data_IF_268639487935
#
_entry.id   IF_268639487935
#
_cell.length_a   1.000
_cell.length_b   1.000
_cell.length_c   1.000
_cell.angle_alpha   90.00
_cell.angle_beta   90.00
_cell.angle_gamma   90.00
#
_symmetry.space_group_name_H-M   'P 1'
#
loop_
_entity.id
_entity.type
_entity.pdbx_description
1 polymer ?
#
# COMPACT_ATOMS: atom_id res chain seq x y z
N UNK A 1 -1.94 -29.58 -18.59
CA UNK A 1 -3.41 -28.44 -18.29
C UNK A 1 -3.14 -27.56 -19.11
N UNK A 2 -3.92 -27.51 -19.79
CA UNK A 2 -4.27 -26.29 -21.16
C UNK A 2 -3.35 -24.84 -20.13
N UNK A 3 -2.35 -24.11 -20.47
CA UNK A 3 -2.33 -23.11 -20.68
C UNK A 3 -3.04 -21.69 -19.76
N UNK A 4 -3.15 -21.49 -18.56
CA UNK A 4 -4.00 -20.23 -18.26
C UNK A 4 -3.73 -19.53 -18.98
N UNK A 5 -4.91 -18.48 -19.55
CA UNK A 5 -4.96 -16.96 -20.08
C UNK A 5 -4.00 -16.40 -19.22
N UNK A 6 -2.74 -15.43 -19.51
CA UNK A 6 -2.21 -14.44 -18.57
C UNK A 6 -3.17 -13.28 -18.06
N UNK A 7 -2.66 -13.23 -16.84
CA UNK A 7 -3.45 -12.27 -16.24
C UNK A 7 -2.56 -10.82 -15.32
N UNK A 8 -2.93 -9.93 -15.35
CA UNK A 8 -2.30 -8.95 -14.62
C UNK A 8 -3.44 -8.27 -13.67
N UNK A 9 -2.55 -7.49 -12.22
CA UNK A 9 -3.47 -7.20 -11.73
C UNK A 9 -3.56 -5.35 -12.33
N UNK A 10 -4.58 -4.43 -12.18
CA UNK A 10 -4.42 -3.30 -12.62
C UNK A 10 -5.23 -2.43 -11.86
N UNK A 11 -6.45 -2.89 -11.44
CA UNK A 11 -6.94 -1.48 -10.26
C UNK A 11 -8.10 -2.14 -9.16
N UNK A 12 -7.91 -1.28 -8.40
CA UNK A 12 -9.39 -2.14 -7.50
C UNK A 12 -9.94 -0.84 -7.11
N UNK A 13 -11.17 -0.99 -6.74
CA UNK A 13 -12.22 0.07 -6.15
C UNK A 13 -12.64 -0.52 -4.60
N UNK A 14 -13.25 0.65 -4.27
CA UNK A 14 -13.77 -0.16 -2.42
C UNK A 14 -14.73 1.24 -1.87
N UNK A 15 -15.34 1.30 -1.23
CA UNK A 15 -16.78 2.37 -1.12
C UNK A 15 -15.95 3.02 0.54
N UNK A 16 -16.64 4.32 0.22
CA UNK A 16 -16.35 5.29 1.03
C UNK A 16 -17.39 6.13 1.21
N UNK A 17 -17.65 6.45 2.77
CA UNK A 17 -18.55 7.65 3.10
C UNK A 17 -18.61 8.55 2.39
N UNK A 18 -17.72 9.25 2.74
CA UNK A 18 -17.28 10.86 2.13
C UNK A 18 -16.54 10.94 1.08
N UNK A 19 -17.06 10.98 -0.35
CA UNK A 19 -16.26 10.96 -1.33
C UNK A 19 -15.07 12.11 -1.39
N UNK A 20 -15.70 13.04 -1.44
CA UNK A 20 -15.11 14.54 -1.59
C UNK A 20 -13.70 14.12 -0.84
N UNK A 21 -14.17 13.96 0.43
CA UNK A 21 -12.87 13.94 1.80
C UNK A 21 -11.54 13.16 0.93
N UNK A 22 -12.49 11.81 0.54
CA UNK A 22 -11.30 11.06 0.04
C UNK A 22 -10.55 10.84 -0.86
N UNK A 23 -11.42 11.77 -1.95
CA UNK A 23 -10.56 12.38 -3.09
C UNK A 23 -9.49 13.31 -2.59
N UNK A 24 -9.91 14.16 -1.72
CA UNK A 24 -8.85 15.25 -1.55
C UNK A 24 -7.56 14.66 -0.84
N UNK A 25 -7.87 13.57 -0.08
CA UNK A 25 -6.70 13.07 1.12
C UNK A 25 -5.88 11.95 -0.32
N UNK A 26 -6.60 11.39 -0.75
CA UNK A 26 -5.84 10.63 -2.14
C UNK A 26 -4.84 11.65 -3.13
N UNK A 27 -5.33 12.80 -3.27
CA UNK A 27 -4.91 12.79 -4.76
C UNK A 27 -3.64 14.49 -3.83
N UNK A 28 -4.03 15.12 -2.49
CA UNK A 28 -3.05 15.88 -1.78
C UNK A 28 -2.35 15.02 -1.15
N UNK A 29 -2.43 14.15 -0.26
CA UNK A 29 -1.67 13.54 0.21
C UNK A 29 -0.57 12.15 -0.36
N UNK A 30 -1.23 11.49 -1.29
CA UNK A 30 -0.59 10.32 -1.69
C UNK A 30 -0.26 10.64 -3.11
N UNK A 31 -0.68 12.06 -3.78
CA UNK A 31 -0.36 12.44 -4.79
C UNK A 31 -1.07 11.56 -6.38
N UNK A 32 -2.11 11.42 -6.20
CA UNK A 32 -3.00 10.68 -6.90
C UNK A 32 -3.73 12.10 -7.94
N UNK A 33 -4.01 11.47 -9.15
CA UNK A 33 -4.44 12.48 -10.15
C UNK A 33 -5.74 11.72 -10.43
N UNK A 34 -7.04 12.86 -10.01
CA UNK A 34 -8.35 12.06 -10.68
C UNK A 34 -8.35 12.53 -12.24
N UNK A 35 -8.59 11.05 -12.93
CA UNK A 35 -8.07 11.11 -14.37
C UNK A 35 -10.37 11.27 -14.68
N UNK A 36 -11.23 10.32 -14.26
CA UNK A 36 -12.56 11.15 -14.47
C UNK A 36 -13.02 10.69 -12.73
N UNK A 37 -14.50 11.30 -12.73
CA UNK A 37 -15.38 11.28 -12.01
C UNK A 37 -16.82 11.51 -12.53
N UNK A 38 -17.46 10.55 -12.19
CA UNK A 38 -19.23 10.96 -12.64
C UNK A 38 -19.91 10.47 -11.30
N UNK A 39 -21.31 9.83 -11.96
CA UNK A 39 -22.82 9.35 -11.27
C UNK A 39 -22.88 8.11 -11.87
N UNK A 40 -22.91 6.81 -11.44
CA UNK A 40 -23.52 5.61 -11.96
C UNK A 40 -24.77 5.49 -11.19
N UNK A 41 -25.78 5.27 -12.72
CA UNK A 41 -26.92 4.68 -12.01
C UNK A 41 -27.12 3.32 -11.74
N UNK A 42 -27.56 3.19 -10.49
CA UNK A 42 -27.58 1.64 -10.08
C UNK A 42 -29.23 1.33 -9.90
N UNK A 43 -29.46 -0.04 -9.26
CA UNK A 43 -30.70 -0.31 -9.03
C UNK A 43 -30.42 0.16 -7.09
N UNK A 44 -30.30 0.40 -6.93
CA UNK A 44 -30.08 1.08 -5.59
C UNK A 44 -29.88 2.46 -5.70
N UNK A 45 -30.22 3.23 -6.76
CA UNK A 45 -29.53 5.05 -6.97
C UNK A 45 -28.58 5.21 -7.57
N UNK A 46 -28.61 6.21 -7.57
CA UNK A 46 -27.38 7.07 -8.47
C UNK A 46 -26.31 6.82 -7.09
N UNK A 47 -24.83 6.18 -8.08
CA UNK A 47 -23.54 6.26 -6.78
C UNK A 47 -22.32 7.19 -7.38
N UNK A 48 -22.29 7.83 -6.68
CA UNK A 48 -20.85 9.34 -7.42
C UNK A 48 -19.87 8.10 -7.09
N UNK A 49 -18.96 8.41 -8.00
CA UNK A 49 -17.39 7.50 -8.44
C UNK A 49 -16.29 8.45 -8.69
N UNK A 50 -14.82 7.76 -8.28
CA UNK A 50 -14.44 9.06 -9.12
C UNK A 50 -13.20 8.15 -9.23
N UNK A 51 -12.33 8.03 -10.20
CA UNK A 51 -11.12 7.32 -10.79
C UNK A 51 -9.94 8.05 -10.94
N UNK A 52 -8.94 7.44 -10.14
CA UNK A 52 -7.41 8.12 -9.58
C UNK A 52 -6.55 7.37 -10.12
N UNK A 53 -5.82 8.23 -10.44
CA UNK A 53 -4.06 7.32 -11.33
C UNK A 53 -2.57 7.87 -11.11
N UNK A 54 -1.70 7.68 -10.74
CA UNK A 54 -0.49 7.95 -10.59
C UNK A 54 -0.08 7.66 -11.90
N UNK A 55 -0.40 6.53 -12.88
CA UNK A 55 0.36 6.25 -14.00
C UNK A 55 -0.47 6.94 -15.26
N UNK A 56 0.51 7.72 -16.34
CA UNK A 56 0.11 7.90 -17.29
C UNK A 56 -0.60 6.84 -18.61
N UNK A 57 -0.41 5.87 -18.32
CA UNK A 57 -0.60 4.58 -19.15
C UNK A 57 -2.33 4.06 -18.15
N UNK A 58 -1.82 4.34 -17.44
CA UNK A 58 -3.49 3.33 -16.46
C UNK A 58 -4.37 4.39 -16.57
N UNK A 59 -5.28 4.46 -17.15
CA UNK A 59 -7.35 5.28 -16.61
C UNK A 59 -7.03 5.62 -15.41
N UNK A 60 -7.09 4.41 -14.24
CA UNK A 60 -7.26 4.69 -13.31
C UNK A 60 -6.14 3.80 -13.00
N UNK A 61 -5.69 3.50 -11.83
CA UNK A 61 -5.65 2.65 -10.28
C UNK A 61 -6.23 2.14 -8.94
N UNK A 62 -6.70 3.11 -8.84
CA UNK A 62 -8.03 2.98 -7.34
C UNK A 62 -9.42 3.98 -7.96
N UNK A 63 -10.32 3.14 -7.72
CA UNK A 63 -11.93 3.47 -7.66
C UNK A 63 -12.22 4.17 -6.61
N UNK A 64 -12.48 4.91 -6.07
CA UNK A 64 -13.31 5.15 -5.07
C UNK A 64 -15.38 5.49 -5.36
N UNK A 65 -15.78 4.63 -4.51
CA UNK A 65 -17.30 4.86 -4.61
C UNK A 65 -18.05 4.81 -3.37
N UNK A 66 -18.86 6.35 -3.87
CA UNK A 66 -19.76 6.55 -2.15
C UNK A 66 -20.88 5.37 -2.04
N UNK A 67 -20.93 5.36 -1.35
CA UNK A 67 -22.39 4.95 0.01
C UNK A 67 -21.78 3.30 0.49
N UNK A 68 -21.03 4.09 1.45
CA UNK A 68 -20.15 2.68 2.40
C UNK A 68 -21.26 3.02 3.28
N UNK A 69 -21.76 1.90 4.16
CA UNK A 69 -22.77 2.05 5.05
C UNK A 69 -21.69 2.70 6.54
N UNK A 70 -22.45 3.59 7.12
CA UNK A 70 -21.65 4.29 8.55
C UNK A 70 -22.06 2.71 9.51
N UNK A 71 -22.70 1.74 9.72
CA UNK A 71 -22.69 0.45 10.39
C UNK A 71 -21.29 -0.84 10.56
N UNK A 72 -20.72 -0.34 9.56
CA UNK A 72 -19.57 -1.49 8.96
C UNK A 72 -18.80 -1.49 10.25
N UNK A 73 -18.84 -2.84 11.10
CA UNK A 73 -18.23 -3.37 11.75
C UNK A 73 -17.13 -2.91 12.04
N UNK A 74 -16.31 -3.59 10.62
CA UNK A 74 -14.74 -3.75 10.37
C UNK A 74 -14.42 -3.63 8.50
N UNK A 75 -13.46 -2.98 8.30
CA UNK A 75 -12.59 -2.96 6.86
C UNK A 75 -12.63 -4.30 6.69
N UNK A 76 -13.45 -4.66 5.32
CA UNK A 76 -13.18 -5.74 4.76
C UNK A 76 -11.89 -5.71 3.99
N UNK A 77 -11.30 -4.29 3.42
CA UNK A 77 -10.05 -4.53 2.90
C UNK A 77 -8.92 -4.22 4.21
N UNK A 78 -7.93 -5.42 4.45
CA UNK A 78 -6.94 -5.40 5.22
C UNK A 78 -6.23 -4.24 5.21
N UNK A 79 -5.35 -4.11 4.11
CA UNK A 79 -4.56 -3.08 3.77
C UNK A 79 -4.56 -2.89 1.78
N UNK A 80 -4.18 -1.27 1.59
CA UNK A 80 -3.61 -1.11 0.60
C UNK A 80 -2.04 -0.24 0.51
N UNK A 81 -1.77 -1.84 0.22
CA UNK A 81 -0.11 -1.20 0.00
C UNK A 81 0.56 -0.48 -1.41
N UNK A 82 1.04 0.14 -1.19
CA UNK A 82 1.63 1.26 -2.43
C UNK A 82 3.52 1.02 -2.48
N UNK A 83 4.54 0.26 -3.19
CA UNK A 83 5.92 0.59 -3.50
C UNK A 83 6.31 2.53 -3.37
N UNK A 84 6.93 2.42 -2.55
CA UNK A 84 7.99 3.50 -2.77
C UNK A 84 9.46 3.28 -3.55
N UNK A 85 9.75 4.34 -4.00
CA UNK A 85 10.86 4.26 -5.37
C UNK A 85 12.39 4.25 -4.49
N UNK A 86 11.82 5.13 -3.45
CA UNK A 86 13.35 5.23 -2.11
C UNK A 86 12.90 4.99 -0.46
N UNK A 87 13.81 4.73 0.05
CA UNK A 87 13.52 4.82 1.37
C UNK A 87 13.64 6.57 1.96
N UNK A 88 14.30 7.08 1.24
CA UNK A 88 14.15 9.02 1.67
C UNK A 88 12.92 9.45 1.58
N UNK A 89 11.93 8.60 0.16
CA UNK A 89 10.77 8.99 0.09
C UNK A 89 9.72 8.79 0.86
N UNK A 90 10.14 7.43 1.53
CA UNK A 90 8.79 6.72 2.14
C UNK A 90 9.21 7.56 3.73
N UNK A 91 10.43 8.33 4.21
CA UNK A 91 10.80 9.01 5.41
C UNK A 91 10.00 10.65 5.27
N UNK A 92 10.32 10.64 3.81
CA UNK A 92 9.52 12.24 3.59
C UNK A 92 7.87 11.74 4.03
N UNK A 93 7.23 11.03 3.48
CA UNK A 93 5.61 10.37 3.50
C UNK A 93 5.63 10.17 4.79
N UNK A 94 6.56 9.35 5.66
CA UNK A 94 6.41 9.59 7.12
C UNK A 94 6.36 10.56 7.72
N UNK A 95 6.82 11.66 7.54
CA UNK A 95 6.92 13.20 7.73
C UNK A 95 5.11 13.66 7.85
N UNK A 96 5.18 13.81 6.48
CA UNK A 96 3.82 14.20 6.22
C UNK A 96 2.31 13.92 6.68
N UNK A 97 2.63 12.14 6.80
CA UNK A 97 1.72 11.39 7.36
C UNK A 97 1.52 11.64 8.84
N UNK A 98 2.28 11.89 9.70
CA UNK A 98 2.44 12.53 10.91
C UNK A 98 1.78 14.04 11.00
N UNK A 99 2.19 14.24 10.03
CA UNK A 99 1.50 16.11 9.98
C UNK A 99 0.04 16.57 9.70
N UNK A 100 -0.67 15.44 9.26
CA UNK A 100 -1.78 15.02 8.66
C UNK A 100 -3.30 14.96 9.25
N UNK A 101 -3.81 15.83 9.23
CA UNK A 101 -4.92 15.37 10.26
C UNK A 101 -6.51 14.20 9.13
N UNK A 102 -6.71 13.70 10.25
CA UNK A 102 -7.61 12.73 9.75
C UNK A 102 -6.64 11.26 9.54
N UNK A 103 -5.31 11.03 10.01
CA UNK A 103 -4.44 9.79 9.95
C UNK A 103 -4.48 9.63 10.98
N UNK A 104 -4.27 8.42 11.61
CA UNK A 104 -4.34 7.71 12.26
C UNK A 104 -3.54 6.41 12.37
N UNK A 105 -3.21 5.66 13.52
CA UNK A 105 -2.31 4.36 14.05
C UNK A 105 -1.57 4.54 13.10
N UNK A 106 -0.16 5.51 12.88
CA UNK A 106 0.76 5.55 12.25
C UNK A 106 1.95 4.57 12.78
N UNK A 107 2.47 3.62 12.24
CA UNK A 107 2.98 2.97 12.70
C UNK A 107 4.19 1.83 11.58
N UNK A 108 5.50 2.69 11.84
CA UNK A 108 7.04 2.17 11.49
C UNK A 108 7.28 0.74 11.51
N UNK A 109 7.10 -0.01 10.60
CA UNK A 109 7.78 -1.62 10.72
C UNK A 109 8.80 -2.01 9.60
N UNK A 110 9.50 -2.75 10.12
CA UNK A 110 10.19 -4.22 9.16
C UNK A 110 9.54 -5.14 9.56
N UNK A 111 9.13 -5.43 7.94
CA UNK A 111 9.42 -6.91 7.65
C UNK A 111 10.28 -8.04 7.33
N UNK A 112 11.34 -7.60 7.34
CA UNK A 112 12.51 -8.06 6.56
C UNK A 112 12.78 -7.69 5.16
N UNK A 113 11.56 -8.14 4.40
CA UNK A 113 11.73 -8.28 3.20
C UNK A 113 11.30 -6.71 2.64
N UNK A 114 10.69 -5.83 3.09
CA UNK A 114 10.22 -4.79 3.24
C UNK A 114 10.44 -3.62 4.19
N UNK A 115 10.71 -2.50 4.36
CA UNK A 115 10.52 -1.49 5.76
C UNK A 115 9.53 -0.77 4.99
N UNK A 116 8.31 -0.43 6.43
CA UNK A 116 7.07 -0.03 5.85
C UNK A 116 6.32 0.95 6.88
N UNK A 117 5.36 1.78 6.32
CA UNK A 117 5.16 2.57 7.05
C UNK A 117 3.30 2.29 6.90
N UNK A 118 2.69 1.98 8.40
CA UNK A 118 1.40 1.91 8.24
C UNK A 118 0.53 3.22 8.88
N UNK A 119 -0.89 3.24 8.39
CA UNK A 119 -1.23 4.11 9.05
C UNK A 119 -2.75 3.66 8.54
N UNK A 120 -3.59 4.25 9.08
CA UNK A 120 -5.11 4.98 8.48
C UNK A 120 -5.40 6.16 7.94
N UNK A 121 -6.19 5.76 6.61
CA UNK A 121 -7.01 7.45 5.91
C UNK A 121 -8.01 7.65 6.96
N UNK A 122 -8.55 8.39 6.38
CA UNK A 122 -9.69 9.47 7.28
C UNK A 122 -11.00 8.53 7.72
N UNK A 123 -11.05 7.44 6.54
CA UNK A 123 -12.13 6.36 6.72
C UNK A 123 -11.69 5.13 7.44
N UNK A 124 -10.44 5.23 7.81
CA UNK A 124 -9.67 3.77 8.46
C UNK A 124 -9.82 3.10 8.15
N UNK A 125 -8.97 3.06 6.44
CA UNK A 125 -8.83 2.41 5.78
C UNK A 125 -7.46 2.01 5.93
N UNK A 126 -6.72 1.01 6.09
CA UNK A 126 -5.56 0.61 6.67
C UNK A 126 -4.04 0.86 5.52
N UNK A 127 -3.65 1.54 4.93
CA UNK A 127 -2.59 2.08 4.18
C UNK A 127 -1.50 1.60 4.33
N UNK A 128 -0.43 1.17 3.62
CA UNK A 128 1.00 1.19 3.81
C UNK A 128 1.91 1.78 2.87
N UNK A 129 3.02 2.71 2.93
CA UNK A 129 3.75 2.93 2.02
C UNK A 129 4.97 2.05 2.34
N UNK A 130 5.92 0.99 1.10
CA UNK A 130 6.93 0.26 1.42
C UNK A 130 7.69 0.74 0.62
N UNK A 131 9.08 0.24 0.93
CA UNK A 131 10.25 -0.12 0.09
C UNK A 131 10.80 -1.48 0.33
N UNK A 132 11.57 -2.13 -1.05
CA UNK A 132 11.66 -3.23 -0.29
C UNK A 132 13.05 -2.94 -0.20
N UNK A 133 13.66 -4.36 0.46
CA UNK A 133 15.10 -4.95 0.60
C UNK A 133 15.87 -5.62 -0.26
N UNK A 134 17.21 -5.46 -0.61
CA UNK A 134 17.59 -6.74 -1.44
C UNK A 134 17.64 -7.84 -0.71
N UNK A 135 17.11 -7.89 0.71
CA UNK A 135 17.33 -10.02 0.61
C UNK A 135 15.62 -9.92 1.18
N UNK A 136 15.46 -11.51 0.84
CA UNK A 136 14.54 -12.01 1.70
C UNK A 136 14.61 -12.65 3.03
N UNK A 137 13.55 -12.80 3.49
CA UNK A 137 13.10 -13.61 4.83
C UNK A 137 12.04 -13.89 4.92
N UNK A 138 11.79 -15.20 5.60
CA UNK A 138 10.58 -15.82 5.44
C UNK A 138 9.32 -15.11 5.76
N UNK A 139 8.30 -15.04 5.79
CA UNK A 139 7.02 -13.81 6.65
C UNK A 139 6.22 -15.34 7.30
N UNK A 140 5.20 -14.86 8.24
CA UNK A 140 5.15 -13.43 8.29
C UNK A 140 6.48 -12.73 9.60
N UNK A 141 6.48 -11.48 8.92
CA UNK A 141 7.61 -10.96 10.08
C UNK A 141 6.85 -9.68 10.20
N UNK A 142 7.29 -8.75 11.56
CA UNK A 142 6.88 -7.70 11.92
C UNK A 142 7.70 -7.41 12.90
N UNK A 143 8.39 -6.06 12.92
CA UNK A 143 9.65 -5.92 13.62
C UNK A 143 9.24 -4.31 13.79
N UNK A 144 8.92 -3.77 15.21
CA UNK A 144 8.83 -2.20 15.00
C UNK A 144 10.44 -1.47 14.84
N UNK A 145 10.07 -0.49 13.90
CA UNK A 145 11.19 0.40 12.82
C UNK A 145 10.91 1.82 14.21
N UNK A 146 12.25 1.93 14.44
CA UNK A 146 12.63 3.84 14.89
C UNK A 146 12.96 4.41 13.73
N UNK A 147 12.23 5.03 13.02
CA UNK A 147 12.30 6.19 12.17
C UNK A 147 12.93 7.19 12.67
N UNK A 148 13.37 7.70 14.40
CA UNK A 148 14.38 8.70 14.55
C UNK A 148 15.92 8.34 14.07
N UNK A 149 16.41 7.13 13.75
CA UNK A 149 17.55 6.85 13.05
C UNK A 149 17.85 7.65 12.26
N UNK A 150 19.12 7.67 11.88
CA UNK A 150 19.80 7.66 10.46
C UNK A 150 19.51 6.88 9.49
N UNK A 151 19.39 7.40 8.10
CA UNK A 151 18.99 6.43 7.50
C UNK A 151 19.93 4.82 7.32
N UNK A 152 21.34 5.08 7.13
CA UNK A 152 21.96 4.40 7.07
C UNK A 152 22.04 3.59 8.32
N UNK A 153 21.98 3.97 9.29
CA UNK A 153 21.69 2.93 10.88
C UNK A 153 20.61 2.23 10.55
N UNK A 154 19.78 2.66 10.69
CA UNK A 154 18.27 2.55 10.11
C UNK A 154 18.83 1.11 9.10
N UNK A 155 19.06 1.32 7.81
CA UNK A 155 19.32 0.06 6.84
C UNK A 155 20.43 -0.87 7.73
N UNK A 156 21.34 -0.59 8.13
CA UNK A 156 22.43 -1.76 8.71
C UNK A 156 21.27 -1.99 10.26
N UNK A 157 20.30 -1.57 10.88
CA UNK A 157 19.69 -2.12 11.34
C UNK A 157 18.70 -3.31 10.87
N UNK A 158 18.44 -2.83 9.52
CA UNK A 158 17.47 -3.96 9.23
C UNK A 158 18.29 -5.30 8.81
N UNK A 159 19.12 -4.87 8.00
CA UNK A 159 19.69 -6.25 7.70
C UNK A 159 20.32 -7.00 8.80
N UNK A 160 21.08 -5.91 9.87
CA UNK A 160 21.48 -7.18 10.77
C UNK A 160 20.40 -7.81 11.43
N UNK A 161 19.01 -7.33 11.19
CA UNK A 161 17.59 -8.24 12.20
C UNK A 161 17.51 -9.68 10.98
N UNK A 162 17.57 -8.72 9.52
CA UNK A 162 17.47 -10.17 8.81
C UNK A 162 17.99 -11.38 9.17
N UNK A 163 19.62 -10.92 8.60
CA UNK A 163 20.38 -11.76 8.65
C UNK A 163 20.48 -12.93 10.23
N UNK A 164 20.54 -12.65 11.50
CA UNK A 164 19.94 -13.38 11.95
C UNK A 164 18.44 -14.48 12.21
N UNK A 165 18.21 -14.31 10.76
CA UNK A 165 16.78 -15.63 10.96
C UNK A 165 17.46 -16.41 9.42
N UNK A 166 17.01 -17.83 10.43
CA UNK A 166 17.20 -18.80 9.44
C UNK A 166 17.07 -18.89 7.99
N UNK A 167 16.12 -18.45 7.85
CA UNK A 167 15.28 -17.92 6.22
C UNK A 167 16.23 -17.25 5.21
N UNK A 168 17.51 -16.32 5.98
CA UNK A 168 17.93 -15.23 5.03
C UNK A 168 18.43 -15.43 4.25
N UNK A 169 18.24 -14.90 2.81
CA UNK A 169 18.91 -14.99 1.47
C UNK A 169 19.13 -13.65 0.86
N UNK A 170 19.42 -13.30 -0.35
CA UNK A 170 19.69 -12.51 -1.33
C UNK A 170 18.00 -12.16 -1.74
N UNK A 171 17.68 -11.11 -2.00
CA UNK A 171 16.28 -11.48 -2.90
C UNK A 171 15.86 -11.98 -4.04
N UNK A 172 17.40 -12.28 -4.95
CA UNK A 172 17.46 -12.97 -6.16
C UNK A 172 16.97 -14.19 -6.57
N UNK A 173 18.08 -14.73 -5.74
CA UNK A 173 17.67 -16.02 -5.17
C UNK A 173 16.37 -16.63 -4.93
N UNK A 174 15.39 -15.85 -3.98
CA UNK A 174 14.13 -16.21 -3.79
C UNK A 174 13.38 -16.08 -4.61
N UNK A 175 13.57 -14.84 -5.95
CA UNK A 175 12.59 -14.53 -6.96
C UNK A 175 13.22 -16.12 -7.85
N UNK A 176 14.01 -16.54 -7.98
CA UNK A 176 14.63 -17.15 -8.84
C UNK A 176 13.57 -18.80 -8.32
N UNK A 177 13.55 -18.66 -6.93
CA UNK A 177 12.95 -20.11 -6.89
C UNK A 177 11.57 -20.16 -7.15
N UNK A 178 10.94 -18.62 -6.74
CA UNK A 178 9.56 -17.90 -7.24
C UNK A 178 9.17 -18.95 -8.79
N UNK A 179 10.10 -17.97 -9.45
CA UNK A 179 9.88 -17.87 -11.14
C UNK A 179 9.68 -19.61 -11.36
N UNK A 180 10.54 -20.83 -10.67
CA UNK A 180 10.44 -21.89 -11.19
C UNK A 180 9.08 -22.64 -10.23
N UNK A 181 8.32 -21.80 -9.53
CA UNK A 181 6.94 -22.42 -8.87
C UNK A 181 6.09 -22.23 -9.86
N UNK A 182 5.97 -21.01 -10.30
CA UNK A 182 5.18 -20.31 -11.07
C UNK A 182 5.05 -21.12 -12.76
N UNK A 183 5.98 -21.73 -12.70
CA UNK A 183 6.27 -22.40 -14.24
C UNK A 183 5.48 -23.33 -13.84
N UNK A 184 4.71 -24.25 -12.94
CA UNK A 184 4.12 -25.35 -12.91
C UNK A 184 2.74 -25.53 -12.50
#
# INVERSE_FOLDING_TARGET
MPARPALSFSHFGFFVRDLDRMVDFYTRLLGFTVSDRGELETPRGPLKIAFLTRDPREHHQIVLAGGRPDDLPFNTINQISFRMESFSGLREMHRAIQSESGVSEVAPVSHGNALSVYFKDPEGNRIELFVDTPWYVEQPLRIPMDMSLPDDALWKWAEKNARELPSYKPVEDWRADLARRLQK
#
